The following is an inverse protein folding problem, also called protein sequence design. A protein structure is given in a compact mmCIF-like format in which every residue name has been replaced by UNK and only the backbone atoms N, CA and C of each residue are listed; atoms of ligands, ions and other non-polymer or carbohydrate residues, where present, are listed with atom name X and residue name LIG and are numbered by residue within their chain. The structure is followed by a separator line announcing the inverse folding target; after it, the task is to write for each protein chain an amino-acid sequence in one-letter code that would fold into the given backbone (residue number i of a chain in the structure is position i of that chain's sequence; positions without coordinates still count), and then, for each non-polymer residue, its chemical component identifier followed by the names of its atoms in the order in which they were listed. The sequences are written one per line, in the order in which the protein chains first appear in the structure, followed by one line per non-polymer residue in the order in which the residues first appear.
data_IF_314057579423
#
_entry.id   IF_314057579423
#
_cell.length_a   1.000
_cell.length_b   1.000
_cell.length_c   1.000
_cell.angle_alpha   90.00
_cell.angle_beta   90.00
_cell.angle_gamma   90.00
#
_symmetry.space_group_name_H-M   'P 1'
#
loop_
_entity.id
_entity.type
_entity.pdbx_description
1 polymer ?
#
# COMPACT_ATOMS: atom_id res chain seq x y z
N UNK A 1 -19.59 45.89 -7.38
CA UNK A 1 -21.14 45.62 -6.86
C UNK A 1 -22.29 45.12 -7.91
N UNK A 2 -22.05 43.64 -7.83
CA UNK A 2 -23.05 42.87 -7.85
C UNK A 2 -22.90 41.34 -7.92
N UNK A 3 -23.66 41.14 -7.05
CA UNK A 3 -23.23 39.57 -6.43
C UNK A 3 -23.19 37.98 -7.64
N UNK A 4 -22.42 37.35 -8.13
CA UNK A 4 -22.55 35.89 -8.29
C UNK A 4 -22.49 35.43 -7.54
N UNK A 5 -23.99 34.96 -6.20
CA UNK A 5 -23.98 34.23 -5.45
C UNK A 5 -23.80 32.59 -6.79
N UNK A 6 -22.84 32.08 -6.57
CA UNK A 6 -22.67 30.93 -6.86
C UNK A 6 -23.36 30.17 -5.85
N UNK A 7 -24.78 29.45 -6.02
CA UNK A 7 -25.23 28.59 -5.24
C UNK A 7 -24.63 26.90 -5.54
N UNK A 8 -23.70 26.58 -4.87
CA UNK A 8 -23.14 25.43 -4.51
C UNK A 8 -24.09 24.66 -4.21
N UNK A 9 -24.62 23.88 -4.33
CA UNK A 9 -25.67 22.76 -4.24
C UNK A 9 -24.90 21.51 -3.44
N UNK A 10 -24.53 22.05 -2.10
CA UNK A 10 -24.05 20.41 -1.19
C UNK A 10 -25.09 19.64 -1.19
N UNK A 11 -24.85 18.36 -1.69
CA UNK A 11 -25.25 17.28 -1.74
C UNK A 11 -24.75 16.66 -0.27
N UNK A 12 -26.15 17.02 0.51
CA UNK A 12 -25.80 16.07 1.69
C UNK A 12 -25.87 14.83 1.96
N UNK A 13 -25.51 13.60 1.83
CA UNK A 13 -26.03 12.11 2.10
C UNK A 13 -25.21 11.93 3.54
N UNK A 14 -26.23 11.84 4.75
CA UNK A 14 -26.32 11.33 6.10
C UNK A 14 -26.51 10.43 6.31
N UNK A 15 -25.43 9.40 6.29
CA UNK A 15 -25.05 7.97 6.20
C UNK A 15 -25.20 7.93 8.41
N UNK A 16 -26.42 7.35 9.00
CA UNK A 16 -26.66 7.23 10.69
C UNK A 16 -25.82 6.22 11.05
N UNK A 17 -24.92 6.62 12.20
CA UNK A 17 -24.31 6.73 13.57
C UNK A 17 -24.06 5.24 13.55
N UNK A 18 -22.96 4.59 12.98
CA UNK A 18 -22.16 3.66 13.53
C UNK A 18 -21.13 3.52 11.97
N UNK A 19 -19.50 3.03 13.30
CA UNK A 19 -17.89 3.04 12.47
C UNK A 19 -18.45 1.93 11.32
N UNK A 20 -19.53 1.62 10.59
CA UNK A 20 -19.66 0.69 10.15
C UNK A 20 -18.27 0.39 8.75
N UNK A 21 -17.79 1.52 8.91
CA UNK A 21 -16.28 1.72 8.01
C UNK A 21 -14.75 0.91 8.73
N UNK A 22 -15.04 0.61 10.11
CA UNK A 22 -13.85 0.17 10.98
C UNK A 22 -14.58 -1.90 11.07
N UNK A 23 -15.73 -1.89 10.98
CA UNK A 23 -16.42 -2.79 11.11
C UNK A 23 -16.68 -3.62 9.88
N UNK A 24 -16.35 -3.30 8.72
CA UNK A 24 -16.19 -3.69 7.14
C UNK A 24 -14.67 -4.43 6.80
N UNK A 25 -13.61 -2.92 7.70
CA UNK A 25 -12.21 -3.35 7.76
C UNK A 25 -12.28 -5.01 8.91
N UNK A 26 -12.60 -4.77 9.53
CA UNK A 26 -12.49 -5.91 10.35
C UNK A 26 -13.05 -7.61 9.67
N UNK A 27 -14.36 -7.44 9.10
CA UNK A 27 -15.03 -8.43 8.27
C UNK A 27 -13.92 -9.12 7.10
N UNK A 28 -13.27 -7.82 6.22
CA UNK A 28 -12.65 -7.79 5.22
C UNK A 28 -11.38 -8.57 5.68
N UNK A 29 -10.57 -8.14 7.00
CA UNK A 29 -9.49 -8.81 7.60
C UNK A 29 -9.56 -10.39 7.92
N UNK A 30 -11.07 -10.80 8.21
CA UNK A 30 -11.05 -12.36 8.66
C UNK A 30 -11.54 -13.17 7.74
N UNK A 31 -12.25 -12.35 6.22
CA UNK A 31 -12.00 -12.95 5.07
C UNK A 31 -11.08 -13.36 4.32
N UNK A 32 -9.80 -12.37 4.53
CA UNK A 32 -8.84 -12.70 3.80
C UNK A 32 -8.07 -14.21 4.46
N UNK A 33 -8.28 -14.86 5.47
CA UNK A 33 -7.57 -15.47 6.23
C UNK A 33 -8.15 -16.67 5.37
N UNK A 34 -9.30 -17.17 5.42
CA UNK A 34 -9.64 -18.36 4.47
C UNK A 34 -9.05 -18.78 2.85
N UNK A 35 -8.58 -17.20 2.22
CA UNK A 35 -8.80 -17.22 1.01
C UNK A 35 -6.76 -17.84 1.25
N UNK A 36 -6.35 -17.56 1.84
CA UNK A 36 -5.05 -17.99 2.20
C UNK A 36 -4.96 -19.12 2.57
N UNK A 37 -5.75 -19.40 3.75
CA UNK A 37 -5.58 -21.23 4.39
C UNK A 37 -5.83 -22.47 2.90
N UNK A 38 -6.96 -21.22 2.26
CA UNK A 38 -7.13 -22.25 1.07
C UNK A 38 -6.27 -22.37 -0.48
N UNK A 39 -5.43 -21.82 -0.17
CA UNK A 39 -4.18 -21.39 -1.68
C UNK A 39 -5.03 -21.12 -2.95
N UNK A 40 -6.46 -20.05 -2.62
CA UNK A 40 -6.75 -19.82 -4.19
C UNK A 40 -6.09 -18.65 -4.21
N UNK A 41 -5.28 -18.67 -5.32
CA UNK A 41 -4.26 -17.48 -5.95
C UNK A 41 -4.91 -16.64 -6.31
N UNK A 42 -6.33 -16.44 -7.51
CA UNK A 42 -7.03 -15.53 -7.35
C UNK A 42 -7.68 -15.10 -6.70
N UNK A 43 -8.36 -15.33 -5.49
CA UNK A 43 -9.08 -14.85 -4.39
C UNK A 43 -7.91 -14.01 -3.61
N UNK A 44 -6.68 -14.45 -3.39
CA UNK A 44 -5.93 -14.06 -2.37
C UNK A 44 -5.51 -12.43 -3.01
N UNK A 45 -5.28 -12.67 -4.35
CA UNK A 45 -4.76 -11.44 -4.96
C UNK A 45 -6.09 -10.53 -4.99
N UNK A 46 -6.95 -10.90 -5.08
CA UNK A 46 -8.42 -9.53 -4.81
C UNK A 46 -8.56 -9.40 -3.70
N UNK A 47 -8.61 -10.07 -2.71
CA UNK A 47 -8.64 -9.70 -1.08
C UNK A 47 -7.43 -9.11 -0.81
N UNK A 48 -5.99 -9.70 -0.94
CA UNK A 48 -5.28 -9.50 -0.23
C UNK A 48 -4.24 -8.33 -0.53
N UNK A 49 -4.23 -7.38 -1.51
CA UNK A 49 -4.02 -6.49 -2.05
C UNK A 49 -4.84 -5.36 -1.89
N UNK A 50 -6.12 -4.97 -2.03
CA UNK A 50 -7.21 -4.16 -1.04
C UNK A 50 -6.36 -3.87 0.41
N UNK A 51 -6.14 -5.04 1.02
CA UNK A 51 -6.69 -5.79 1.96
C UNK A 51 -4.69 -4.68 2.63
N UNK A 52 -3.73 -4.83 1.95
CA UNK A 52 -2.52 -4.45 2.19
C UNK A 52 -2.61 -2.89 2.39
N UNK A 53 -3.01 -2.53 0.98
CA UNK A 53 -2.91 -1.23 0.30
C UNK A 53 -3.39 -0.15 1.36
N UNK A 54 -4.87 -0.80 1.62
CA UNK A 54 -5.35 0.53 2.12
C UNK A 54 -6.10 -0.03 3.67
N UNK A 55 -6.35 -1.04 4.09
CA UNK A 55 -6.63 -1.79 5.55
C UNK A 55 -6.01 -1.30 6.79
N UNK A 56 -4.67 -1.66 6.83
CA UNK A 56 -3.96 -0.93 8.08
C UNK A 56 -3.88 0.67 8.54
N UNK A 57 -3.67 1.10 7.11
CA UNK A 57 -3.54 2.54 6.85
C UNK A 57 -5.00 2.77 7.35
N UNK A 58 -5.74 2.52 6.93
CA UNK A 58 -7.24 3.68 7.18
C UNK A 58 -8.04 3.05 8.51
N UNK A 59 -7.55 2.15 9.33
CA UNK A 59 -7.87 2.47 10.86
C UNK A 59 -7.06 2.84 11.16
N UNK A 60 -5.50 2.92 10.86
CA UNK A 60 -4.38 3.69 11.89
C UNK A 60 -4.90 5.49 11.42
N UNK A 61 -5.41 6.11 10.17
CA UNK A 61 -6.21 7.24 10.28
C UNK A 61 -7.16 6.88 11.11
N UNK A 62 -7.98 6.26 11.28
CA UNK A 62 -9.55 6.55 12.29
C UNK A 62 -8.92 6.72 13.50
N UNK A 63 -7.90 5.36 13.95
CA UNK A 63 -6.99 5.40 15.56
C UNK A 63 -6.59 7.05 15.82
N UNK A 64 -6.05 7.42 15.10
CA UNK A 64 -5.04 8.47 15.01
C UNK A 64 -6.03 9.82 15.09
N UNK A 65 -6.59 10.12 14.72
CA UNK A 65 -7.78 11.28 14.47
C UNK A 65 -9.56 10.70 14.47
N UNK A 66 -9.42 10.44 15.69
CA UNK A 66 -11.29 9.77 15.84
C UNK A 66 -12.81 10.83 16.16
N UNK A 67 -11.46 11.89 16.17
CA UNK A 67 -12.66 13.38 16.01
C UNK A 67 -12.40 14.43 15.01
N UNK A 68 -11.56 14.24 14.03
CA UNK A 68 -10.82 15.36 13.11
C UNK A 68 -12.00 14.69 11.72
N UNK A 69 -12.80 15.81 11.62
CA UNK A 69 -13.61 15.78 10.12
C UNK A 69 -12.29 16.06 8.87
N UNK A 70 -12.10 15.07 8.63
CA UNK A 70 -11.61 14.48 7.36
C UNK A 70 -12.57 14.07 6.07
N UNK A 71 -12.30 14.91 5.23
CA UNK A 71 -13.00 14.42 3.41
C UNK A 71 -13.06 13.44 3.24
N UNK A 72 -13.59 12.81 2.69
CA UNK A 72 -13.41 11.44 1.77
C UNK A 72 -12.69 11.08 0.85
N UNK A 73 -11.85 12.02 0.13
CA UNK A 73 -10.79 11.94 -0.93
C UNK A 73 -9.80 12.25 0.20
N UNK A 74 -9.47 12.82 1.15
CA UNK A 74 -8.10 13.42 2.34
C UNK A 74 -8.20 11.51 3.43
N UNK A 75 -9.04 11.34 3.57
CA UNK A 75 -9.46 10.24 4.22
C UNK A 75 -8.69 9.19 3.55
N UNK A 76 -9.14 8.73 2.21
CA UNK A 76 -8.67 8.19 1.02
C UNK A 76 -7.21 7.95 1.03
N UNK A 77 -6.70 8.96 0.88
CA UNK A 77 -5.06 9.30 0.27
C UNK A 77 -4.72 8.95 1.85
N UNK A 78 -4.64 9.54 2.79
CA UNK A 78 -4.31 9.22 4.03
C UNK A 78 -3.99 7.83 4.43
N UNK A 79 -5.09 6.91 3.97
CA UNK A 79 -4.81 5.86 4.33
C UNK A 79 -3.82 4.83 3.50
N UNK A 80 -4.22 5.15 2.32
CA UNK A 80 -3.11 4.78 1.19
C UNK A 80 -1.09 5.41 1.69
N UNK A 81 -1.48 6.09 2.09
CA UNK A 81 -0.18 6.88 2.42
C UNK A 81 0.33 5.87 3.43
N UNK A 82 -0.70 6.25 4.56
CA UNK A 82 0.04 5.33 6.12
C UNK A 82 -0.14 4.09 5.47
N UNK A 83 -0.99 2.93 5.16
CA UNK A 83 -0.87 1.66 4.54
C UNK A 83 0.91 1.43 4.07
N UNK A 84 1.00 1.99 2.67
CA UNK A 84 2.48 2.18 2.47
C UNK A 84 3.88 2.37 2.71
N UNK A 85 3.47 3.45 4.21
CA UNK A 85 4.34 2.87 4.77
C UNK A 85 4.91 2.23 5.95
N UNK A 86 3.52 1.57 6.95
CA UNK A 86 3.47 0.90 7.85
C UNK A 86 3.59 -0.91 7.57
N UNK A 87 3.35 -1.06 6.22
CA UNK A 87 3.08 -2.27 5.97
C UNK A 87 4.40 -2.33 5.60
N UNK A 88 5.44 -2.33 4.76
CA UNK A 88 7.03 -2.92 4.45
C UNK A 88 7.63 -2.50 6.16
N UNK A 89 7.25 -1.71 7.25
CA UNK A 89 7.77 -1.38 8.00
C UNK A 89 7.70 -2.53 9.04
N UNK A 90 6.69 -2.59 9.20
CA UNK A 90 5.77 -4.46 10.16
C UNK A 90 6.54 -5.48 9.36
N UNK A 91 6.97 -5.59 7.85
CA UNK A 91 7.86 -6.61 7.04
C UNK A 91 9.20 -6.61 7.76
N UNK A 92 9.52 -5.12 7.72
CA UNK A 92 11.01 -5.02 8.17
C UNK A 92 11.16 -5.70 9.59
N UNK A 93 10.57 -5.05 10.31
CA UNK A 93 10.74 -5.48 11.75
C UNK A 93 10.25 -7.20 12.49
N UNK A 94 9.37 -7.97 11.63
CA UNK A 94 9.26 -9.26 11.46
C UNK A 94 10.77 -9.95 10.65
N UNK A 95 11.06 -9.37 10.12
CA UNK A 95 12.49 -9.87 9.67
C UNK A 95 13.55 -10.05 11.01
N UNK A 96 13.48 -9.53 11.93
CA UNK A 96 14.06 -9.49 13.46
C UNK A 96 13.51 -10.30 14.44
N UNK A 97 12.44 -11.06 13.89
CA UNK A 97 11.58 -12.18 14.33
C UNK A 97 12.13 -13.54 14.23
N UNK A 98 11.91 -14.18 15.30
CA UNK A 98 12.17 -16.17 14.75
C UNK A 98 11.74 -16.70 13.73
N UNK A 99 10.31 -15.92 13.31
CA UNK A 99 9.53 -16.58 12.14
C UNK A 99 10.28 -16.00 10.47
N UNK A 100 10.69 -14.99 10.52
CA UNK A 100 11.33 -14.40 9.63
C UNK A 100 10.33 -13.72 8.17
N UNK A 101 10.65 -13.15 7.18
CA UNK A 101 9.92 -12.73 6.41
C UNK A 101 9.04 -13.74 5.71
N UNK A 102 7.98 -14.49 6.08
CA UNK A 102 7.22 -15.47 5.71
C UNK A 102 5.71 -15.07 5.80
N UNK A 103 4.68 -15.61 4.84
CA UNK A 103 3.05 -14.96 4.15
C UNK A 103 2.72 -15.01 5.85
N UNK A 104 2.49 -16.07 6.37
CA UNK A 104 1.73 -16.05 7.56
C UNK A 104 1.94 -15.12 8.43
N UNK A 105 3.18 -14.96 9.22
CA UNK A 105 3.76 -14.05 10.33
C UNK A 105 3.33 -12.77 9.58
N UNK A 106 3.57 -12.48 8.33
CA UNK A 106 3.20 -10.88 7.94
C UNK A 106 1.09 -11.10 7.74
N UNK A 107 1.08 -11.96 7.44
CA UNK A 107 -0.47 -11.76 7.63
C UNK A 107 -1.05 -11.75 9.12
N UNK A 108 -0.48 -12.25 10.08
CA UNK A 108 -0.74 -12.80 11.66
C UNK A 108 -0.35 -11.27 12.12
N UNK A 109 0.61 -10.78 11.78
CA UNK A 109 1.22 -9.52 12.52
C UNK A 109 -0.07 -8.32 11.68
N UNK A 110 -0.13 -8.14 10.65
CA UNK A 110 -0.67 -6.86 9.77
C UNK A 110 -2.42 -7.35 10.15
N UNK A 111 -2.88 -8.29 10.67
CA UNK A 111 -4.26 -9.11 11.30
C UNK A 111 -4.42 -8.46 12.83
N UNK A 112 -2.91 -8.55 13.36
CA UNK A 112 -3.03 -8.37 14.91
C UNK A 112 -2.86 -6.46 15.05
N UNK A 113 -2.25 -5.86 13.97
CA UNK A 113 -1.64 -4.38 14.39
C UNK A 113 -3.42 -3.86 13.89
N UNK A 114 -4.51 -4.45 13.04
CA UNK A 114 -5.40 -3.83 12.72
C UNK A 114 -6.29 -4.16 13.64
N UNK A 115 -6.91 -5.11 14.31
CA UNK A 115 -7.48 -5.42 15.65
C UNK A 115 -6.92 -4.81 16.52
N UNK A 116 -5.37 -4.64 17.09
CA UNK A 116 -5.02 -3.61 18.09
C UNK A 116 -5.62 -2.13 17.59
N UNK A 117 -5.20 -1.82 16.44
CA UNK A 117 -5.43 -0.05 16.23
C UNK A 117 -7.02 0.07 16.19
N UNK A 118 -8.10 -0.82 15.93
CA UNK A 118 -9.38 -0.84 15.89
C UNK A 118 -10.14 -0.53 17.51
N UNK A 119 -9.59 -1.35 18.17
CA UNK A 119 -9.85 -0.96 19.64
C UNK A 119 -9.51 -0.14 20.20
N UNK A 120 -8.06 0.69 19.97
CA UNK A 120 -7.53 1.87 20.15
C UNK A 120 -8.16 2.85 19.92
N UNK A 121 -8.52 3.41 18.27
CA UNK A 121 -9.55 4.14 18.02
C UNK A 121 -10.90 4.08 18.55
N UNK A 122 -11.58 2.48 18.80
CA UNK A 122 -12.80 2.69 19.15
C UNK A 122 -12.44 3.34 20.44
N UNK A 123 -12.19 3.07 21.40
CA UNK A 123 -11.22 3.55 22.92
C UNK A 123 -11.51 5.11 22.81
N UNK A 124 -10.64 5.63 21.70
CA UNK A 124 -9.91 6.97 21.98
C UNK A 124 -11.81 7.67 21.28
N UNK A 125 -12.57 7.08 19.99
CA UNK A 125 -13.33 7.65 19.93
C UNK A 125 -14.88 7.75 20.85
N UNK A 126 -15.00 6.60 21.91
CA UNK A 126 -15.92 6.82 22.72
C UNK A 126 -15.28 7.91 23.78
N UNK A 127 -14.33 8.01 23.84
CA UNK A 127 -13.72 8.71 24.74
C UNK A 127 -14.07 10.85 24.16
N UNK A 128 -14.23 10.92 23.28
CA UNK A 128 -14.89 11.92 22.79
C UNK A 128 -15.87 12.75 23.56
N UNK A 129 -15.90 13.81 23.58
CA UNK A 129 -17.00 14.72 24.74
C UNK A 129 -17.99 15.17 23.89
N UNK A 130 -19.44 14.31 23.83
CA UNK A 130 -20.44 14.83 23.31
C UNK A 130 -20.76 16.52 22.78
N UNK A 131 -20.66 17.01 23.93
CA UNK A 131 -20.94 18.36 24.02
C UNK A 131 -20.30 20.02 22.92
N UNK A 132 -19.15 19.71 22.32
CA UNK A 132 -18.32 20.18 21.41
C UNK A 132 -18.45 19.96 20.05
N UNK A 133 -18.93 18.37 19.30
CA UNK A 133 -18.61 17.80 18.62
C UNK A 133 -19.55 17.19 18.03
N UNK A 134 -20.64 17.75 16.92
CA UNK A 134 -21.65 17.51 16.12
C UNK A 134 -21.05 16.49 14.99
N UNK A 135 -19.40 16.03 15.31
CA UNK A 135 -19.13 15.76 14.15
C UNK A 135 -19.01 13.74 14.48
N UNK A 136 -19.88 13.73 15.34
CA UNK A 136 -20.50 11.98 15.60
C UNK A 136 -21.17 11.89 14.65
N UNK A 137 -22.18 12.53 14.30
CA UNK A 137 -23.10 12.11 12.84
C UNK A 137 -22.78 12.17 11.23
N UNK A 138 -21.40 12.56 11.45
CA UNK A 138 -20.58 13.64 10.29
C UNK A 138 -19.76 12.80 9.66
N UNK A 139 -18.94 11.72 9.69
CA UNK A 139 -17.59 11.17 9.29
C UNK A 139 -18.16 10.93 7.55
N UNK A 140 -19.27 10.65 7.17
CA UNK A 140 -18.54 10.98 5.87
C UNK A 140 -19.18 11.73 5.41
N UNK A 141 -18.53 12.98 4.98
CA UNK A 141 -18.91 13.84 3.77
C UNK A 141 -18.14 13.66 2.41
N UNK A 142 -18.80 13.85 1.48
CA UNK A 142 -18.67 13.77 0.38
C UNK A 142 -17.77 16.02 -0.14
N UNK A 143 -16.82 16.32 0.01
CA UNK A 143 -16.41 17.59 -0.38
C UNK A 143 -15.81 17.60 -1.37
N UNK A 144 -16.37 17.14 -2.62
CA UNK A 144 -15.44 17.13 -4.29
C UNK A 144 -15.19 19.16 -3.85
N UNK A 145 -14.40 19.43 -3.47
CA UNK A 145 -13.78 21.13 -3.65
C UNK A 145 -12.77 21.25 -4.73
N UNK A 146 -13.33 20.67 -6.00
CA UNK A 146 -12.11 20.47 -7.11
C UNK A 146 -11.93 21.94 -7.06
N UNK A 147 -10.77 22.45 -6.72
CA UNK A 147 -9.80 23.32 -6.94
C UNK A 147 -8.91 22.66 -8.22
N UNK A 148 -8.86 22.92 -8.92
CA UNK A 148 -7.82 23.11 -10.25
C UNK A 148 -7.29 24.18 -9.53
N UNK A 149 -5.91 23.54 -9.54
CA UNK A 149 -4.68 25.13 -8.85
C UNK A 149 -4.41 25.66 -10.18
N UNK A 150 -5.15 27.18 -10.30
CA UNK A 150 -4.73 27.95 -11.01
C UNK A 150 -3.27 28.26 -10.45
N UNK A 151 -2.24 28.46 -10.89
CA UNK A 151 -0.99 29.05 -10.72
C UNK A 151 -1.71 30.42 -11.45
N UNK A 152 -1.67 31.08 -10.09
CA UNK A 152 -0.82 33.18 -9.96
C UNK A 152 0.27 33.26 -10.77
N UNK A 153 1.55 32.57 -10.76
CA UNK A 153 2.48 32.61 -11.35
C UNK A 153 3.03 31.79 -12.56
N UNK A 154 3.53 32.49 -13.30
CA UNK A 154 3.71 31.94 -14.62
C UNK A 154 5.23 30.94 -14.24
N UNK A 155 5.66 30.79 -13.51
CA UNK A 155 6.21 30.09 -12.81
C UNK A 155 6.03 28.86 -12.21
N UNK A 156 4.95 28.72 -11.75
CA UNK A 156 3.89 27.60 -11.18
C UNK A 156 3.20 26.90 -12.53
N UNK A 157 2.69 27.81 -13.29
CA UNK A 157 2.20 26.89 -14.11
C UNK A 157 3.05 25.98 -15.21
N UNK A 158 4.71 26.68 -15.30
CA UNK A 158 5.24 25.81 -15.91
C UNK A 158 6.08 24.91 -15.05
N UNK A 159 6.05 24.82 -13.53
CA UNK A 159 6.60 23.84 -12.27
C UNK A 159 4.87 22.79 -13.02
N UNK A 160 4.30 22.85 -12.92
CA UNK A 160 3.02 22.26 -13.34
C UNK A 160 3.25 21.24 -14.38
N UNK A 161 3.19 22.23 -15.58
CA UNK A 161 3.44 21.60 -16.49
C UNK A 161 4.51 20.21 -16.63
N UNK A 162 5.96 20.70 -16.14
CA UNK A 162 6.61 19.59 -16.24
C UNK A 162 6.51 18.67 -15.10
N UNK A 163 5.81 18.72 -14.57
CA UNK A 163 5.36 17.59 -13.54
C UNK A 163 4.07 16.83 -13.92
N UNK A 164 3.03 17.39 -14.72
CA UNK A 164 2.42 16.51 -15.75
C UNK A 164 3.10 15.99 -16.72
N UNK A 165 4.54 16.37 -17.30
CA UNK A 165 4.84 15.92 -18.47
C UNK A 165 5.99 14.39 -17.77
N UNK A 166 6.28 14.88 -16.72
CA UNK A 166 7.26 13.86 -15.90
C UNK A 166 6.61 12.53 -15.18
N UNK A 167 4.63 12.54 -14.89
CA UNK A 167 4.01 11.88 -14.42
C UNK A 167 3.87 10.59 -15.81
N UNK A 168 3.17 11.44 -17.08
CA UNK A 168 3.45 11.12 -18.00
C UNK A 168 4.41 10.05 -18.80
N UNK A 169 5.87 10.57 -18.47
CA UNK A 169 7.43 9.87 -19.20
C UNK A 169 7.01 8.85 -18.08
N UNK A 170 6.95 8.57 -17.23
CA UNK A 170 7.38 7.51 -16.08
C UNK A 170 5.94 6.37 -15.92
N UNK A 171 5.05 6.94 -16.67
CA UNK A 171 3.66 5.72 -16.75
C UNK A 171 4.14 5.29 -18.10
N UNK A 172 4.55 6.11 -19.56
CA UNK A 172 5.10 5.25 -20.49
C UNK A 172 5.57 4.40 -20.71
N UNK A 173 6.95 4.75 -19.65
CA UNK A 173 8.39 3.77 -19.15
C UNK A 173 7.69 2.36 -18.60
N UNK A 174 6.72 2.82 -17.37
CA UNK A 174 6.20 1.67 -17.05
C UNK A 174 5.49 0.43 -17.75
N UNK A 175 4.95 1.03 -18.63
CA UNK A 175 3.75 0.17 -19.57
C UNK A 175 4.72 -0.26 -20.53
N UNK A 176 5.88 0.67 -21.30
CA UNK A 176 6.89 0.17 -22.43
C UNK A 176 7.29 -1.06 -21.72
N UNK A 177 8.28 -1.27 -20.35
CA UNK A 177 8.43 -2.52 -19.43
C UNK A 177 7.57 -3.18 -19.42
N UNK A 178 6.41 -3.48 -19.18
CA UNK A 178 5.63 -4.28 -18.96
C UNK A 178 5.20 -4.80 -20.51
N UNK A 179 5.55 -4.62 -21.56
CA UNK A 179 4.92 -4.96 -23.04
C UNK A 179 5.86 -5.06 -23.77
N UNK A 180 7.40 -5.03 -23.64
CA UNK A 180 8.63 -5.60 -24.26
C UNK A 180 9.17 -6.32 -22.78
N UNK A 181 8.69 -7.57 -23.10
CA UNK A 181 9.62 -8.81 -21.84
C UNK A 181 11.29 -8.72 -22.56
N UNK A 182 12.05 -7.76 -21.12
CA UNK A 182 13.47 -8.59 -21.36
C UNK A 182 13.89 -9.82 -21.78
N UNK A 183 14.40 -9.66 -23.12
CA UNK A 183 15.26 -11.34 -23.26
C UNK A 183 16.31 -10.87 -21.99
N UNK A 184 16.32 -12.47 -21.14
CA UNK A 184 16.71 -12.54 -20.19
C UNK A 184 18.57 -12.54 -20.72
N UNK A 185 19.54 -12.33 -20.14
CA UNK A 185 20.76 -12.29 -20.70
C UNK A 185 21.40 -13.79 -21.12
N UNK A 186 21.62 -13.55 -22.41
CA UNK A 186 22.31 -14.42 -22.56
C UNK A 186 23.50 -15.00 -22.38
N UNK A 187 23.69 -15.87 -20.62
CA UNK A 187 24.91 -16.51 -20.69
C UNK A 187 25.47 -17.23 -21.29
N UNK A 188 27.02 -16.80 -22.23
CA UNK A 188 28.00 -17.36 -22.90
C UNK A 188 28.61 -18.35 -21.80
N UNK A 189 28.26 -19.82 -21.88
CA UNK A 189 28.29 -21.02 -20.59
C UNK A 189 29.72 -21.37 -21.80
N UNK A 190 30.67 -21.91 -20.62
CA UNK A 190 31.88 -22.17 -21.25
C UNK A 190 32.60 -23.31 -20.50
N UNK A 191 32.00 -24.27 -21.26
CA UNK A 191 32.68 -26.07 -21.32
C UNK A 191 33.79 -26.12 -21.06
N UNK A 192 34.71 -26.85 -20.15
CA UNK A 192 36.14 -27.30 -20.43
C UNK A 192 35.36 -28.96 -20.19
N UNK A 193 35.67 -29.73 -21.44
CA UNK A 193 35.14 -30.80 -22.13
C UNK A 193 36.82 -31.79 -21.86
N UNK A 194 36.81 -32.57 -21.05
CA UNK A 194 37.85 -33.71 -20.87
C UNK A 194 37.78 -34.53 -22.31
N UNK A 195 38.54 -35.38 -22.49
CA UNK A 195 39.03 -36.32 -23.62
C UNK A 195 37.58 -36.82 -24.18
N UNK A 196 36.61 -37.45 -23.21
CA UNK A 196 35.35 -37.95 -23.44
C UNK A 196 34.06 -37.47 -23.77
N UNK A 197 34.70 -36.09 -24.27
CA UNK A 197 33.13 -35.31 -24.61
C UNK A 197 32.46 -34.78 -23.35
N UNK A 198 32.89 -35.18 -22.02
CA UNK A 198 32.09 -35.05 -20.99
C UNK A 198 32.68 -33.69 -20.30
N UNK A 199 31.96 -32.92 -19.30
CA UNK A 199 32.68 -31.73 -18.50
C UNK A 199 32.22 -32.61 -16.96
N UNK A 200 32.90 -33.94 -16.61
CA UNK A 200 33.52 -34.49 -15.87
C UNK A 200 34.84 -34.94 -15.54
N UNK A 201 34.76 -35.23 -14.42
CA UNK A 201 36.69 -35.35 -13.43
C UNK A 201 37.23 -34.47 -13.25
N UNK A 202 37.03 -33.15 -12.62
CA UNK A 202 37.63 -32.68 -12.12
C UNK A 202 38.62 -32.73 -10.98
N UNK A 203 39.63 -31.90 -10.52
CA UNK A 203 40.10 -32.65 -9.61
C UNK A 203 39.91 -32.03 -8.54
N UNK A 204 39.36 -33.32 -7.75
CA UNK A 204 38.65 -32.66 -6.26
C UNK A 204 39.84 -33.08 -4.88
N UNK A 205 40.93 -33.04 -5.10
CA UNK A 205 41.87 -33.23 -4.36
C UNK A 205 43.26 -31.86 -5.05
N UNK A 206 43.14 -31.38 -3.93
CA UNK A 206 44.26 -30.57 -3.67
C UNK A 206 45.38 -31.12 -3.95
N UNK A 207 46.11 -31.71 -4.47
CA UNK A 207 47.53 -31.97 -4.72
C UNK A 207 48.52 -30.90 -4.81
N UNK A 208 49.47 -30.75 -3.93
CA UNK A 208 50.73 -29.67 -4.22
C UNK A 208 51.38 -30.14 -5.24
N UNK A 209 51.19 -29.10 -5.86
CA UNK A 209 51.98 -28.82 -6.91
C UNK A 209 53.73 -28.87 -7.12
N UNK A 210 54.31 -30.10 -7.60
CA UNK A 210 55.70 -30.14 -7.02
C UNK A 210 56.06 -30.38 -8.59
N UNK A 211 56.44 -29.54 -9.00
CA UNK A 211 56.79 -29.24 -10.81
C UNK A 211 58.25 -29.49 -10.53
N UNK A 212 58.87 -30.89 -11.09
CA UNK A 212 59.78 -31.62 -11.58
C UNK A 212 60.25 -30.80 -13.21
N UNK A 213 61.35 -30.10 -13.04
CA UNK A 213 62.23 -29.46 -14.20
C UNK A 213 63.01 -30.47 -14.55
#
# INVERSE_FOLDING_TARGET
MLYLSSYFRRVKIEWKNYPVDIIICLIWSIAIIPAVLLDIKALRIVLGLPFILFIPGYVLVFALFPGRDIDLIERIALSFGLSIAVVPLVGLALNYTPWGIRLEPILTSLIALVFILSIIGWYRWQSLPIMHHPLKKRRFFISIDLHLPKGESKMENVLTIVLIISILISIFLLIYIIVTPRVGESFTEFYILGPNGKAEGYPTGMESCRLHL
#
